data_IF_811528714522
#
_entry.id   IF_811528714522
#
_cell.length_a   1.000
_cell.length_b   1.000
_cell.length_c   1.000
_cell.angle_alpha   90.00
_cell.angle_beta   90.00
_cell.angle_gamma   90.00
#
_symmetry.space_group_name_H-M   'P 1'
#
loop_
_entity.id
_entity.type
_entity.pdbx_description
1 polymer ?
#
# COMPACT_ATOMS: atom_id res chain seq x y z
N UNK A 1 20.91 2.35 -1.09
CA UNK A 1 19.88 1.55 -1.63
C UNK A 1 20.53 0.18 -0.53
N UNK A 2 19.59 0.24 0.12
CA UNK A 2 19.38 -0.57 1.60
C UNK A 2 19.14 -2.61 0.56
N UNK A 3 19.74 -3.60 -0.27
CA UNK A 3 19.24 -4.51 -0.86
C UNK A 3 18.19 -5.51 0.34
N UNK A 4 18.25 -5.37 1.33
CA UNK A 4 16.94 -6.08 2.67
C UNK A 4 15.97 -5.12 1.98
N UNK A 5 15.80 -4.45 2.24
CA UNK A 5 14.30 -3.41 1.94
C UNK A 5 13.66 -3.47 0.61
N UNK A 6 14.43 -3.83 -0.31
CA UNK A 6 14.19 -4.18 -1.48
C UNK A 6 13.73 -5.72 -2.26
N UNK A 7 14.55 -6.32 -1.22
CA UNK A 7 13.67 -7.53 -0.96
C UNK A 7 12.76 -8.11 -0.22
N UNK A 8 12.19 -7.57 0.75
CA UNK A 8 11.29 -7.34 1.59
C UNK A 8 10.24 -6.54 0.64
N UNK A 9 10.11 -5.95 -0.20
CA UNK A 9 9.31 -4.69 -1.21
C UNK A 9 9.02 -5.74 -1.69
N UNK A 10 10.14 -6.45 -2.71
CA UNK A 10 9.69 -7.88 -3.83
C UNK A 10 8.88 -8.58 -3.20
N UNK A 11 8.96 -9.16 -2.11
CA UNK A 11 8.43 -10.36 -1.36
C UNK A 11 6.89 -9.58 -1.07
N UNK A 12 6.98 -8.69 -0.44
CA UNK A 12 5.20 -8.02 -0.46
C UNK A 12 4.21 -8.02 -1.26
N UNK A 13 5.53 -7.22 -2.40
CA UNK A 13 4.57 -7.19 -3.78
C UNK A 13 4.03 -8.50 -4.30
N UNK A 14 4.69 -9.80 -4.13
CA UNK A 14 4.71 -11.39 -4.78
C UNK A 14 3.25 -11.59 -3.35
N UNK A 15 3.28 -11.53 -2.13
CA UNK A 15 2.78 -11.67 -1.27
C UNK A 15 1.10 -11.19 -1.71
N UNK A 16 0.89 -9.69 -2.05
CA UNK A 16 0.05 -8.72 -2.44
C UNK A 16 -0.71 -9.25 -3.67
N UNK A 17 0.22 -9.63 -4.77
CA UNK A 17 -0.15 -10.15 -6.15
C UNK A 17 -1.05 -11.55 -5.70
N UNK A 18 -0.35 -12.52 -5.21
CA UNK A 18 -0.80 -13.76 -4.23
C UNK A 18 -2.45 -13.47 -4.11
N UNK A 19 -2.52 -12.68 -3.10
CA UNK A 19 -3.39 -12.33 -2.81
C UNK A 19 -4.69 -12.12 -3.50
N UNK A 20 -4.79 -11.19 -4.40
CA UNK A 20 -5.95 -10.95 -5.67
C UNK A 20 -6.24 -12.05 -6.36
N UNK A 21 -4.94 -13.07 -6.57
CA UNK A 21 -5.57 -14.17 -7.23
C UNK A 21 -5.54 -15.32 -6.46
N UNK A 22 -5.62 -15.72 -5.02
CA UNK A 22 -6.59 -16.79 -4.25
C UNK A 22 -7.71 -16.50 -4.27
N UNK A 23 -8.44 -17.92 -4.10
CA UNK A 23 -9.94 -17.50 -3.33
C UNK A 23 -10.40 -18.03 -1.88
N UNK A 24 -11.00 -16.87 -1.28
CA UNK A 24 -10.99 -16.79 0.37
C UNK A 24 -12.41 -17.58 0.60
N UNK A 25 -12.20 -18.04 2.16
CA UNK A 25 -13.37 -18.41 2.58
C UNK A 25 -14.60 -18.14 2.72
N UNK A 26 -14.17 -16.55 2.93
CA UNK A 26 -15.32 -15.31 3.36
C UNK A 26 -14.65 -13.69 2.99
N UNK A 27 -15.40 -12.75 2.79
CA UNK A 27 -15.09 -11.53 2.09
C UNK A 27 -13.95 -11.25 3.86
N UNK A 28 -14.64 -11.75 5.24
CA UNK A 28 -13.65 -10.63 6.43
C UNK A 28 -12.87 -11.28 6.11
N UNK A 29 -12.55 -12.90 5.87
CA UNK A 29 -10.93 -13.15 5.58
C UNK A 29 -9.83 -12.79 4.76
N UNK A 30 -10.35 -12.01 3.51
CA UNK A 30 -10.20 -11.00 2.54
C UNK A 30 -9.41 -10.13 3.52
N UNK A 31 -10.67 -8.91 3.45
CA UNK A 31 -10.51 -8.01 4.34
C UNK A 31 -8.73 -8.51 5.26
N UNK A 32 -9.21 -8.80 5.83
CA UNK A 32 -8.00 -9.13 6.95
C UNK A 32 -6.93 -9.38 6.60
N UNK A 33 -6.93 -10.33 5.85
CA UNK A 33 -5.03 -10.19 4.58
C UNK A 33 -5.31 -9.18 4.59
N UNK A 34 -5.78 -8.53 3.62
CA UNK A 34 -5.24 -7.32 2.60
C UNK A 34 -4.81 -6.54 3.19
N UNK A 35 -5.61 -6.07 4.58
CA UNK A 35 -4.95 -5.30 5.52
C UNK A 35 -3.89 -5.51 6.08
N UNK A 36 -3.24 -6.49 5.97
CA UNK A 36 -2.39 -7.30 7.09
C UNK A 36 -1.03 -7.15 5.96
N UNK A 37 -1.08 -7.27 4.66
CA UNK A 37 -0.16 -7.26 3.63
C UNK A 37 -0.15 -5.10 3.26
N UNK A 38 -1.35 -4.99 3.11
CA UNK A 38 -0.69 -3.12 3.37
C UNK A 38 -0.52 -2.69 4.27
N UNK A 39 -0.64 -2.71 5.97
CA UNK A 39 0.25 -2.28 6.82
C UNK A 39 1.41 -3.19 6.85
N UNK A 40 1.95 -4.32 6.11
CA UNK A 40 3.32 -4.50 5.81
C UNK A 40 4.16 -3.02 4.94
N UNK A 41 3.54 -3.23 4.56
CA UNK A 41 3.86 -2.05 3.08
C UNK A 41 4.11 -0.76 3.73
N UNK A 42 2.57 0.05 4.82
CA UNK A 42 3.26 0.90 5.30
C UNK A 42 4.34 0.90 6.32
N UNK A 43 4.84 -0.05 7.04
CA UNK A 43 5.66 -0.23 8.01
C UNK A 43 6.82 -0.29 7.44
N UNK A 44 7.41 -0.80 5.71
CA UNK A 44 8.41 -0.76 5.06
C UNK A 44 8.49 0.28 4.53
N UNK A 45 7.44 1.25 4.47
CA UNK A 45 7.71 2.86 4.16
C UNK A 45 8.14 3.85 5.41
N UNK A 46 7.78 3.39 6.33
CA UNK A 46 7.97 4.20 7.42
C UNK A 46 9.73 3.79 7.62
N UNK A 47 9.57 2.45 8.08
CA UNK A 47 11.49 2.31 8.27
C UNK A 47 12.80 2.56 7.10
N UNK A 48 11.94 2.40 5.72
CA UNK A 48 12.77 3.08 4.68
C UNK A 48 12.85 4.43 4.54
N UNK A 49 11.66 5.71 5.11
CA UNK A 49 12.03 6.39 5.37
C UNK A 49 13.33 7.48 6.23
N UNK A 50 13.62 6.15 7.19
CA UNK A 50 14.59 6.59 8.39
C UNK A 50 15.93 6.40 7.44
N UNK A 51 16.20 5.85 6.35
CA UNK A 51 16.97 6.07 5.74
C UNK A 51 17.89 6.76 4.34
N UNK A 52 16.54 7.56 4.38
CA UNK A 52 16.32 8.45 2.70
C UNK A 52 16.26 7.50 1.50
N UNK A 53 15.68 6.35 1.79
CA UNK A 53 15.30 5.31 0.48
C UNK A 53 14.26 5.45 -0.39
N UNK A 54 14.28 7.39 -0.85
CA UNK A 54 13.36 7.78 -1.45
C UNK A 54 12.55 7.16 -2.92
N UNK A 55 13.19 6.45 -3.37
CA UNK A 55 12.99 5.92 -4.89
C UNK A 55 11.84 4.35 -4.05
N UNK A 56 12.48 3.49 -3.32
CA UNK A 56 11.25 2.62 -2.73
C UNK A 56 10.08 2.99 -1.89
N UNK A 57 10.27 4.13 -1.22
CA UNK A 57 9.13 4.89 -0.66
C UNK A 57 8.04 5.15 -2.00
N UNK A 58 8.65 5.51 -2.73
CA UNK A 58 7.79 6.57 -4.13
C UNK A 58 7.23 4.81 -5.02
N UNK A 59 8.03 3.56 -5.08
CA UNK A 59 7.50 2.50 -5.28
C UNK A 59 6.81 1.48 -4.43
N UNK A 60 6.55 1.42 -3.42
CA UNK A 60 5.65 1.14 -2.08
C UNK A 60 4.50 2.04 -1.85
N UNK A 61 4.12 2.97 -1.97
CA UNK A 61 3.32 4.19 -2.70
C UNK A 61 2.62 4.12 -3.58
N UNK A 62 3.14 3.87 -4.54
CA UNK A 62 2.66 3.45 -5.65
C UNK A 62 1.93 2.01 -5.86
N UNK A 63 2.76 0.85 -5.53
CA UNK A 63 2.21 -0.42 -4.91
C UNK A 63 0.74 -0.62 -4.34
N UNK A 64 0.36 0.39 -3.10
CA UNK A 64 -0.83 0.48 -2.41
C UNK A 64 -1.89 1.18 -3.44
N UNK A 65 -1.33 2.25 -4.02
CA UNK A 65 -2.38 3.08 -4.72
C UNK A 65 -3.23 2.05 -6.23
N UNK A 66 -1.71 1.59 -6.91
CA UNK A 66 -2.34 0.82 -7.55
C UNK A 66 -3.04 -0.71 -7.47
N UNK A 67 -2.88 -0.92 -6.14
CA UNK A 67 -4.02 -1.85 -5.10
C UNK A 67 -4.88 -1.67 -4.74
N UNK A 68 -5.38 -0.69 -5.12
CA UNK A 68 -6.82 0.39 -4.30
C UNK A 68 -7.62 0.59 -5.82
N UNK A 69 -8.58 -0.93 -6.03
CA UNK A 69 -9.35 -0.97 -6.77
C UNK A 69 -11.25 -0.73 -6.61
N UNK A 70 -11.50 -1.21 -5.41
CA UNK A 70 -12.94 -0.94 -4.95
C UNK A 70 -12.76 -0.29 -3.08
N UNK A 71 -14.29 -0.11 -2.72
CA UNK A 71 -14.64 0.62 -1.91
C UNK A 71 -13.72 -0.21 -0.56
N UNK A 72 -13.88 -1.50 -0.55
CA UNK A 72 -13.07 -2.69 0.59
C UNK A 72 -11.55 -1.62 0.33
N UNK A 73 -10.98 -1.89 -0.71
CA UNK A 73 -9.61 -1.41 -0.78
C UNK A 73 -9.72 -0.29 -0.33
N UNK A 74 -10.07 0.94 -0.63
CA UNK A 74 -9.79 2.70 -0.14
C UNK A 74 -10.39 2.61 1.35
N UNK A 75 -11.15 1.86 2.05
CA UNK A 75 -11.52 1.75 3.59
C UNK A 75 -10.54 1.30 4.01
N UNK A 76 -9.07 0.31 3.56
CA UNK A 76 -8.02 -0.66 3.80
C UNK A 76 -7.56 0.12 4.23
N UNK A 77 -7.47 0.66 2.99
CA UNK A 77 -6.09 1.86 2.35
C UNK A 77 -6.26 2.83 3.74
N UNK A 78 -7.19 3.51 3.37
CA UNK A 78 -7.46 5.07 4.50
C UNK A 78 -7.63 4.63 6.33
N UNK A 79 -7.69 3.58 6.45
CA UNK A 79 -7.44 2.87 8.27
C UNK A 79 -5.40 2.61 7.98
N UNK A 80 -4.50 2.55 7.43
CA UNK A 80 -3.16 2.12 6.92
C UNK A 80 -2.65 3.10 6.62
N UNK A 81 -2.93 4.10 5.63
CA UNK A 81 -2.16 5.27 5.53
C UNK A 81 -1.47 6.27 7.02
N UNK A 82 -2.25 6.28 7.91
CA UNK A 82 -2.56 7.24 8.87
C UNK A 82 -1.31 7.95 9.56
N UNK A 83 -0.33 6.62 9.79
CA UNK A 83 1.04 7.02 9.90
C UNK A 83 1.91 7.35 9.06
N UNK A 84 1.44 7.31 8.06
CA UNK A 84 2.55 8.07 7.12
C UNK A 84 1.80 9.38 6.83
N UNK A 85 1.04 9.82 6.94
CA UNK A 85 0.74 11.49 7.11
C UNK A 85 0.69 12.30 8.24
N UNK A 86 0.97 10.81 9.31
CA UNK A 86 1.50 11.82 10.87
C UNK A 86 3.29 12.35 10.67
N UNK A 87 4.18 11.34 9.90
CA UNK A 87 5.20 11.53 9.54
C UNK A 87 5.15 12.56 8.46
N UNK A 88 4.78 12.86 7.86
CA UNK A 88 4.26 13.82 6.55
C UNK A 88 5.29 13.56 5.49
N UNK A 89 5.30 11.80 5.91
CA UNK A 89 5.76 11.45 4.11
C UNK A 89 5.24 11.40 2.74
N UNK A 90 3.70 11.59 3.10
CA UNK A 90 2.52 11.90 1.88
C UNK A 90 1.85 12.99 2.48
N UNK A 91 1.76 13.90 1.70
CA UNK A 91 0.38 14.91 2.26
C UNK A 91 -0.56 13.98 2.17
N UNK A 92 -1.87 14.93 2.38
CA UNK A 92 -3.14 14.71 2.08
C UNK A 92 -3.27 15.17 0.67
N UNK A 93 -2.69 16.26 0.15
CA UNK A 93 -2.94 16.42 -1.61
C UNK A 93 -2.36 15.19 -1.91
N UNK A 94 -1.04 15.09 -2.23
CA UNK A 94 -0.35 14.01 -2.55
C UNK A 94 -1.26 13.00 -2.85
N UNK A 95 -1.98 12.08 -1.50
CA UNK A 95 -3.21 11.15 -0.96
C UNK A 95 -3.85 11.12 -1.98
N UNK A 96 -4.74 12.33 -2.10
CA UNK A 96 -5.90 12.38 -2.68
C UNK A 96 -5.87 12.32 -4.75
N UNK A 97 -4.89 13.01 -5.03
CA UNK A 97 -3.61 12.77 -6.35
C UNK A 97 -3.70 11.53 -6.91
N UNK A 98 -2.75 10.67 -6.02
CA UNK A 98 -2.56 9.64 -6.12
C UNK A 98 -3.68 8.38 -6.59
N UNK A 99 -4.29 8.74 -5.45
CA UNK A 99 -6.01 8.14 -5.46
C UNK A 99 -6.48 8.10 -6.56
N UNK A 100 -6.14 9.61 -7.31
CA UNK A 100 -6.84 9.68 -8.66
C UNK A 100 -6.46 10.11 -10.04
N UNK A 101 -4.78 9.74 -9.93
CA UNK A 101 -4.12 9.02 -10.91
C UNK A 101 -3.47 7.84 -10.83
N UNK A 102 -3.62 6.90 -9.67
CA UNK A 102 -2.85 5.79 -9.84
C UNK A 102 -3.10 4.45 -9.21
N UNK A 103 -4.83 4.70 -9.03
CA UNK A 103 -5.64 4.51 -8.45
C UNK A 103 -6.81 3.37 -9.27
N UNK A 104 -6.97 2.22 -9.43
CA UNK A 104 -8.35 1.80 -10.23
C UNK A 104 -9.36 2.30 -9.75
N UNK A 105 -9.51 2.92 -8.57
CA UNK A 105 -11.02 2.93 -7.97
C UNK A 105 -11.34 4.63 -8.64
N UNK A 106 -10.14 4.83 -9.28
CA UNK A 106 -10.83 6.37 -9.79
C UNK A 106 -11.61 5.98 -11.20
N UNK A 107 -11.71 4.71 -12.16
CA UNK A 107 -12.52 4.42 -12.78
C UNK A 107 -13.90 4.30 -12.59
N UNK A 108 -14.40 4.31 -11.22
CA UNK A 108 -15.80 4.13 -10.90
C UNK A 108 -16.08 5.37 -9.91
N UNK A 109 -14.99 6.46 -9.62
CA UNK A 109 -15.78 7.71 -9.25
C UNK A 109 -16.58 8.36 -10.06
#
# INVERSE_FOLDING_TARGET
>A
MNDDFYLRFESLSKELDYFYNKEYSSENESYLENKKIKSKIVSLILESNGYDEIQLIDKALLLLFDNTGCQEDFEILNEVIYPLLDEKIITKELFEKNLSENSPLSRWC
#
